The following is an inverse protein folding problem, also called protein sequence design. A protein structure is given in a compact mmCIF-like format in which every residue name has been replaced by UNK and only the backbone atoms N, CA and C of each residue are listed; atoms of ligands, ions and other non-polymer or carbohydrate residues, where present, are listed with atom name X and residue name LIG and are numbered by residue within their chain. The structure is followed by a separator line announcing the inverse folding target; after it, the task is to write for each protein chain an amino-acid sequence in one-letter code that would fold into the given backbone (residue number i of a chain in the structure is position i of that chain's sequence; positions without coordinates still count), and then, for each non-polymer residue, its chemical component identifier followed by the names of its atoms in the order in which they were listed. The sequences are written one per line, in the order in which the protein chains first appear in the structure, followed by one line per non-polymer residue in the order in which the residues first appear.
data_IF_323633159386
#
_entry.id   IF_323633159386
#
_cell.length_a   1.000
_cell.length_b   1.000
_cell.length_c   1.000
_cell.angle_alpha   90.00
_cell.angle_beta   90.00
_cell.angle_gamma   90.00
#
_symmetry.space_group_name_H-M   'P 1'
#
loop_
_entity.id
_entity.type
_entity.pdbx_description
1 polymer ?
#
# COMPACT_ATOMS: atom_id res chain seq x y z
N UNK A 1 13.96 -10.12 16.70
CA UNK A 1 15.28 -9.20 15.65
C UNK A 1 14.27 -8.39 15.42
N UNK A 2 14.43 -7.02 14.80
CA UNK A 2 13.27 -6.44 14.06
C UNK A 2 13.28 -6.66 12.58
N UNK A 3 12.55 -7.14 11.94
CA UNK A 3 12.08 -7.57 10.61
C UNK A 3 13.56 -6.97 9.23
N UNK A 4 13.47 -5.65 9.78
CA UNK A 4 14.79 -5.24 9.04
C UNK A 4 16.38 -5.57 9.34
N UNK A 5 16.43 -5.90 10.51
CA UNK A 5 17.79 -6.36 11.22
C UNK A 5 17.83 -7.90 10.97
N UNK A 6 16.49 -8.79 10.68
CA UNK A 6 16.93 -10.16 10.42
C UNK A 6 16.74 -10.17 8.43
N UNK A 7 16.28 -9.08 8.27
CA UNK A 7 16.81 -8.73 6.09
C UNK A 7 18.27 -8.42 6.25
N UNK A 8 18.83 -7.60 7.12
CA UNK A 8 20.77 -7.53 6.66
C UNK A 8 21.64 -8.88 7.22
N UNK A 9 20.90 -9.42 8.30
CA UNK A 9 21.53 -10.37 8.50
C UNK A 9 21.13 -11.85 7.51
N UNK A 10 20.10 -11.80 7.21
CA UNK A 10 20.12 -12.86 5.54
C UNK A 10 20.98 -12.71 4.58
N UNK A 11 21.21 -11.77 3.70
CA UNK A 11 21.68 -10.81 3.06
C UNK A 11 23.15 -11.60 3.23
N UNK A 12 23.73 -11.09 4.73
CA UNK A 12 24.87 -11.38 4.78
C UNK A 12 25.40 -13.08 5.14
N UNK A 13 24.22 -13.88 5.98
CA UNK A 13 24.70 -15.23 5.56
C UNK A 13 24.56 -15.56 4.19
N UNK A 14 23.86 -15.21 3.48
CA UNK A 14 23.78 -15.39 1.65
C UNK A 14 25.39 -15.40 1.33
N UNK A 15 25.76 -14.32 1.29
CA UNK A 15 27.10 -13.54 0.47
C UNK A 15 28.44 -14.55 1.41
N UNK A 16 27.82 -14.76 3.14
CA UNK A 16 29.23 -15.93 3.19
C UNK A 16 29.20 -17.43 3.05
N UNK A 17 27.48 -17.99 2.45
CA UNK A 17 27.55 -19.40 1.98
C UNK A 17 27.18 -19.07 0.80
N UNK A 18 27.67 -18.22 -0.39
CA UNK A 18 27.89 -18.22 -1.94
C UNK A 18 26.95 -18.95 -2.53
N UNK A 19 27.18 -19.67 -3.04
CA UNK A 19 26.34 -21.09 -3.68
C UNK A 19 25.78 -21.91 -2.90
N UNK A 20 26.26 -21.95 -1.70
CA UNK A 20 26.02 -23.13 -1.21
C UNK A 20 24.17 -23.07 -0.80
N UNK A 21 23.46 -23.84 -0.73
CA UNK A 21 22.20 -23.89 -0.32
C UNK A 21 22.19 -24.03 1.30
N UNK A 22 21.36 -23.46 1.81
CA UNK A 22 21.46 -23.73 3.83
C UNK A 22 21.00 -25.33 3.71
N UNK A 23 21.08 -25.96 4.82
CA UNK A 23 20.92 -26.79 5.06
C UNK A 23 19.60 -27.14 5.50
N UNK A 24 18.35 -28.39 5.87
CA UNK A 24 17.06 -28.05 5.92
C UNK A 24 17.04 -27.83 6.91
N UNK A 25 17.33 -27.90 8.02
CA UNK A 25 17.23 -27.35 9.46
C UNK A 25 17.88 -25.80 9.41
N UNK A 26 18.53 -25.19 8.68
CA UNK A 26 18.58 -23.75 8.95
C UNK A 26 17.53 -23.21 7.94
N UNK A 27 17.06 -23.95 6.66
CA UNK A 27 16.05 -23.21 6.26
C UNK A 27 14.38 -23.55 7.08
N UNK A 28 14.39 -24.28 8.12
CA UNK A 28 13.26 -24.71 9.23
C UNK A 28 13.15 -23.53 9.67
N UNK A 29 14.47 -22.84 10.53
CA UNK A 29 15.12 -21.44 11.28
C UNK A 29 14.20 -20.46 10.65
N UNK A 30 14.91 -20.52 9.69
CA UNK A 30 14.74 -19.24 8.40
C UNK A 30 13.39 -18.84 8.56
N UNK A 31 12.74 -19.98 7.42
CA UNK A 31 11.00 -19.74 7.45
C UNK A 31 10.28 -19.83 8.89
N UNK A 32 10.84 -19.73 10.26
CA UNK A 32 9.91 -19.91 11.09
C UNK A 32 10.07 -18.03 11.30
N UNK A 33 11.08 -17.41 11.34
CA UNK A 33 11.40 -16.36 11.47
C UNK A 33 10.68 -15.48 10.71
N UNK A 34 10.55 -15.92 9.35
CA UNK A 34 9.99 -15.13 8.07
C UNK A 34 8.84 -15.09 8.55
N UNK A 35 7.88 -15.83 9.18
CA UNK A 35 6.79 -16.51 9.25
C UNK A 35 6.42 -14.87 10.59
N UNK A 36 7.49 -14.65 11.39
CA UNK A 36 7.34 -13.61 12.37
C UNK A 36 7.32 -12.27 11.75
N UNK A 37 8.21 -11.92 10.98
CA UNK A 37 8.23 -11.00 10.02
C UNK A 37 7.09 -10.22 9.16
N UNK A 38 6.23 -11.46 8.57
CA UNK A 38 5.28 -11.39 7.80
C UNK A 38 3.66 -11.38 8.66
N UNK A 39 3.57 -10.64 9.65
CA UNK A 39 2.49 -9.93 10.97
C UNK A 39 1.54 -8.80 10.30
N UNK A 40 0.65 -9.66 9.26
CA UNK A 40 -0.47 -9.02 8.65
C UNK A 40 -1.14 -8.42 9.66
N UNK A 41 -0.99 -7.39 9.99
CA UNK A 41 -1.71 -6.19 11.17
C UNK A 41 -2.74 -5.46 10.43
N UNK A 42 -3.99 -5.58 9.96
CA UNK A 42 -5.07 -5.49 9.37
C UNK A 42 -5.77 -5.07 9.69
N UNK A 43 -5.83 -3.91 10.28
CA UNK A 43 -7.42 -2.94 11.32
C UNK A 43 -8.08 -3.69 10.33
N UNK A 44 -9.74 -4.47 11.56
CA UNK A 44 -10.61 -4.30 10.79
C UNK A 44 -11.26 -3.31 10.28
N UNK A 45 -11.96 -3.50 9.14
CA UNK A 45 -12.48 -2.59 8.36
C UNK A 45 -13.80 -1.90 8.76
N UNK A 46 -14.09 -0.94 9.11
CA UNK A 46 -15.33 -0.89 10.05
C UNK A 46 -15.32 -0.56 11.33
N UNK A 47 -13.68 -0.85 11.79
CA UNK A 47 -14.23 0.08 13.42
C UNK A 47 -15.09 1.06 13.85
N UNK A 48 -16.39 0.97 14.08
CA UNK A 48 -17.10 1.79 14.23
C UNK A 48 -16.44 2.46 15.78
N UNK A 49 -16.01 3.31 15.75
CA UNK A 49 -15.64 4.46 17.00
C UNK A 49 -16.78 4.40 17.41
N UNK A 50 -16.89 4.33 18.21
CA UNK A 50 -18.25 4.99 19.12
C UNK A 50 -17.39 6.01 20.22
N UNK A 51 -17.69 6.90 19.05
CA UNK A 51 -17.37 8.77 20.10
C UNK A 51 -18.32 9.32 20.68
N UNK A 52 -18.23 9.04 21.99
CA UNK A 52 -19.01 9.58 22.65
C UNK A 52 -19.06 10.96 22.39
N UNK A 53 -19.79 11.37 21.19
CA UNK A 53 -19.52 13.16 21.12
C UNK A 53 -19.68 14.09 22.29
N UNK A 54 -18.61 14.53 22.82
CA UNK A 54 -18.56 16.03 23.17
C UNK A 54 -18.92 17.34 21.78
N UNK A 55 -19.84 17.67 21.60
CA UNK A 55 -20.54 18.23 20.57
C UNK A 55 -19.59 18.77 19.72
N UNK A 56 -18.55 19.49 20.44
CA UNK A 56 -16.93 20.11 19.95
C UNK A 56 -16.45 19.23 18.53
N UNK A 57 -16.39 17.75 18.63
CA UNK A 57 -15.73 17.18 17.83
C UNK A 57 -16.57 17.06 16.08
N UNK A 58 -18.08 17.24 16.46
CA UNK A 58 -18.87 17.14 14.82
C UNK A 58 -18.43 18.60 14.25
N UNK A 59 -18.12 19.60 15.63
CA UNK A 59 -18.02 20.77 14.58
C UNK A 59 -16.73 20.77 13.59
N UNK A 60 -15.92 20.36 14.96
CA UNK A 60 -13.97 19.85 14.03
C UNK A 60 -14.41 19.59 12.95
N UNK A 61 -14.56 18.50 12.68
CA UNK A 61 -15.03 17.57 11.64
C UNK A 61 -15.81 18.51 10.18
N UNK A 62 -16.71 19.35 10.69
CA UNK A 62 -18.01 19.73 9.84
C UNK A 62 -16.70 21.08 9.14
N UNK A 63 -16.07 21.57 10.19
CA UNK A 63 -15.36 22.70 9.48
C UNK A 63 -14.15 22.04 8.59
N UNK A 64 -13.36 20.96 9.20
CA UNK A 64 -12.01 20.10 7.94
C UNK A 64 -12.72 19.54 7.14
N UNK A 65 -14.03 19.22 6.97
CA UNK A 65 -14.84 18.86 5.66
C UNK A 65 -14.59 20.31 4.84
N UNK A 66 -15.17 21.03 4.78
CA UNK A 66 -15.42 22.65 4.52
C UNK A 66 -13.68 23.30 3.80
N UNK A 67 -13.73 23.32 4.81
CA UNK A 67 -11.94 23.80 4.48
C UNK A 67 -11.46 22.32 3.40
N UNK A 68 -11.68 21.58 3.43
CA UNK A 68 -11.32 20.39 2.53
C UNK A 68 -11.71 20.68 0.90
N UNK A 69 -13.45 20.62 1.11
CA UNK A 69 -13.90 21.09 -0.04
C UNK A 69 -13.51 22.60 -0.82
N UNK A 70 -13.84 23.43 0.39
CA UNK A 70 -12.70 25.01 -0.45
C UNK A 70 -11.44 24.65 -0.78
N UNK A 71 -10.31 23.66 -0.59
CA UNK A 71 -9.20 23.31 -0.67
C UNK A 71 -9.05 22.52 -1.80
N UNK A 72 -10.17 21.92 -2.68
CA UNK A 72 -10.24 20.78 -3.50
C UNK A 72 -10.29 21.78 -4.89
N UNK A 73 -9.33 22.08 -5.93
CA UNK A 73 -9.31 22.16 -7.26
C UNK A 73 -9.94 21.15 -8.12
N UNK A 74 -11.41 21.17 -8.54
CA UNK A 74 -12.01 20.11 -9.37
C UNK A 74 -11.20 18.59 -9.42
N UNK A 75 -11.78 18.04 -8.11
CA UNK A 75 -11.55 16.77 -8.14
C UNK A 75 -11.94 16.40 -9.77
N UNK A 76 -11.32 15.19 -10.89
CA UNK A 76 -11.97 15.04 -11.62
C UNK A 76 -12.73 13.66 -11.14
N UNK A 77 -13.86 13.13 -12.00
CA UNK A 77 -14.52 12.35 -11.56
C UNK A 77 -13.96 11.05 -11.53
N UNK A 78 -14.14 10.46 -10.03
CA UNK A 78 -13.63 9.01 -10.00
C UNK A 78 -13.70 8.14 -11.18
N UNK A 79 -14.35 8.21 -12.18
CA UNK A 79 -14.89 7.84 -13.48
C UNK A 79 -14.41 8.29 -14.68
N UNK A 80 -13.26 8.98 -14.10
CA UNK A 80 -12.43 9.37 -16.26
C UNK A 80 -11.61 8.41 -15.90
N UNK A 81 -12.17 7.49 -17.11
CA UNK A 81 -11.07 6.15 -17.40
C UNK A 81 -10.48 6.57 -18.42
N UNK A 82 -9.57 6.32 -19.31
CA UNK A 82 -8.26 6.47 -18.78
C UNK A 82 -7.25 7.09 -17.79
N UNK A 83 -6.71 6.70 -16.98
CA UNK A 83 -5.98 7.63 -16.32
C UNK A 83 -4.89 8.33 -17.58
N UNK A 84 -5.05 9.69 -17.58
CA UNK A 84 -4.37 10.48 -18.23
C UNK A 84 -2.86 10.12 -18.08
N UNK A 85 -1.87 9.81 -18.63
CA UNK A 85 0.10 9.68 -18.21
C UNK A 85 0.41 11.04 -17.69
N UNK A 86 1.82 11.06 -17.61
CA UNK A 86 2.11 12.68 -16.29
C UNK A 86 2.45 12.74 -17.61
N UNK A 87 2.14 13.50 -19.24
CA UNK A 87 1.62 13.70 -19.89
C UNK A 87 0.74 14.79 -20.35
N UNK A 88 -0.48 14.32 -19.74
CA UNK A 88 -1.91 14.72 -19.26
C UNK A 88 -2.03 14.46 -21.29
N UNK A 89 -1.82 13.23 -21.86
CA UNK A 89 -2.09 12.60 -22.71
C UNK A 89 -2.47 10.94 -22.47
N UNK A 90 -4.53 11.32 -23.68
CA UNK A 90 -4.47 10.01 -23.14
C UNK A 90 -3.44 8.54 -23.86
N UNK A 91 -2.99 7.15 -23.19
CA UNK A 91 -2.36 6.68 -23.62
C UNK A 91 -2.54 5.97 -25.13
N UNK A 92 -1.52 5.69 -25.86
CA UNK A 92 -1.59 6.01 -27.20
C UNK A 92 -2.11 4.11 -28.13
N UNK A 93 -2.16 3.01 -27.02
CA UNK A 93 -3.25 2.09 -27.22
C UNK A 93 -5.04 2.63 -27.00
N UNK A 94 -5.30 3.85 -27.09
CA UNK A 94 -6.58 4.52 -27.79
C UNK A 94 -6.71 5.07 -28.51
N UNK A 95 -6.78 4.67 -29.93
CA UNK A 95 -6.73 5.52 -30.81
C UNK A 95 -8.63 5.62 -31.09
N UNK A 96 -9.06 6.75 -30.94
CA UNK A 96 -10.45 6.71 -31.61
C UNK A 96 -11.44 6.80 -30.38
N UNK A 97 -10.98 6.56 -28.71
CA UNK A 97 -11.56 6.05 -27.98
C UNK A 97 -12.26 4.43 -27.59
N UNK A 98 -11.87 4.08 -28.17
CA UNK A 98 -11.69 2.56 -28.68
C UNK A 98 -10.08 1.60 -27.82
N UNK A 99 -10.56 0.84 -26.75
CA UNK A 99 -9.05 -0.31 -26.54
C UNK A 99 -9.00 -0.81 -27.25
N UNK A 100 -8.30 -1.03 -27.87
CA UNK A 100 -7.41 -2.09 -28.64
C UNK A 100 -6.42 -2.97 -27.81
N UNK A 101 -6.59 -4.11 -27.62
CA UNK A 101 -6.05 -5.38 -27.32
C UNK A 101 -5.54 -6.04 -28.32
N UNK A 102 -4.02 -5.25 -28.52
CA UNK A 102 -3.09 -6.40 -29.72
C UNK A 102 -3.19 -7.62 -28.72
N UNK A 103 -3.62 -9.05 -28.93
CA UNK A 103 -3.03 -10.30 -28.80
C UNK A 103 -1.91 -10.89 -29.26
#
# INVERSE_FOLDING_TARGET
MSPEQFLYWLQGFAELSGDTPPTPEQWKSIREHLATCFHKVTPPVGVKVNVETTKDLGEALDRLRKEFEKAAPTRRPADAWPPRDHTGVPPHWMEGGKVTITC
#
